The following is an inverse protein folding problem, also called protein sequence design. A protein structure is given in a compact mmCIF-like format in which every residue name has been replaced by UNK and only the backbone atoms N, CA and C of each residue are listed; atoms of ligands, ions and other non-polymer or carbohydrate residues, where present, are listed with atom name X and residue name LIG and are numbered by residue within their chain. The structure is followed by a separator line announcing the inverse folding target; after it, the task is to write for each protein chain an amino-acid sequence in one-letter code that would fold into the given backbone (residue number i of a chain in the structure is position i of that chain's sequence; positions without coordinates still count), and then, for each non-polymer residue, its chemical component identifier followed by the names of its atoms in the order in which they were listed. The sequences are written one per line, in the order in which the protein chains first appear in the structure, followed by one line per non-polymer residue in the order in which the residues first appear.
data_IF_389731593963
#
_entry.id   IF_389731593963
#
_cell.length_a   1.000
_cell.length_b   1.000
_cell.length_c   1.000
_cell.angle_alpha   90.00
_cell.angle_beta   90.00
_cell.angle_gamma   90.00
#
_symmetry.space_group_name_H-M   'P 1'
#
loop_
_entity.id
_entity.type
_entity.pdbx_description
1 polymer ?
#
# COMPACT_ATOMS: atom_id res chain seq x y z
N UNK A 1 -49.63 -24.06 19.97
CA UNK A 1 -48.83 -24.15 18.35
C UNK A 1 -48.24 -22.58 18.29
N UNK A 2 -47.24 -23.24 17.79
CA UNK A 2 -46.51 -21.99 16.86
C UNK A 2 -47.52 -20.60 15.99
N UNK A 3 -46.17 -19.26 16.39
CA UNK A 3 -44.90 -18.72 16.25
C UNK A 3 -44.98 -17.56 16.43
N UNK A 4 -43.78 -16.83 16.68
CA UNK A 4 -42.38 -16.71 16.73
C UNK A 4 -41.26 -15.57 17.32
N UNK A 5 -39.90 -16.36 17.59
CA UNK A 5 -38.87 -15.14 18.22
C UNK A 5 -38.43 -14.12 16.70
N UNK A 6 -38.80 -12.71 17.46
CA UNK A 6 -38.14 -11.90 16.45
C UNK A 6 -37.10 -10.81 17.67
N UNK A 7 -35.80 -11.28 17.05
CA UNK A 7 -34.63 -10.12 17.61
C UNK A 7 -34.12 -9.11 17.17
N UNK A 8 -33.99 -7.76 17.76
CA UNK A 8 -33.59 -6.81 17.24
C UNK A 8 -32.48 -6.34 18.19
N UNK A 9 -30.98 -6.82 18.38
CA UNK A 9 -30.31 -6.44 19.00
C UNK A 9 -29.44 -5.06 17.79
N UNK A 10 -29.97 -4.01 17.87
CA UNK A 10 -29.16 -2.41 17.59
C UNK A 10 -27.73 -2.44 17.88
N UNK A 11 -26.63 -2.73 17.52
CA UNK A 11 -25.26 -2.40 17.87
C UNK A 11 -25.41 -1.51 17.75
N UNK A 12 -24.14 -0.77 18.64
CA UNK A 12 -23.77 0.62 18.39
C UNK A 12 -22.30 0.93 17.32
N UNK A 13 -23.22 1.93 16.21
CA UNK A 13 -22.18 2.39 15.00
C UNK A 13 -20.95 2.73 15.63
N UNK A 14 -19.41 2.54 14.72
CA UNK A 14 -18.30 2.56 14.68
C UNK A 14 -17.58 4.12 15.08
N UNK A 15 -17.06 3.90 15.97
CA UNK A 15 -15.54 4.91 16.08
C UNK A 15 -14.73 4.05 16.02
N UNK A 16 -13.21 4.00 15.10
CA UNK A 16 -11.93 3.55 14.96
C UNK A 16 -11.04 4.39 14.05
N UNK A 17 -10.66 5.37 15.19
CA UNK A 17 -9.56 6.10 14.27
C UNK A 17 -8.14 5.38 14.46
N UNK A 18 -7.90 4.26 14.15
CA UNK A 18 -6.84 3.78 14.29
C UNK A 18 -5.32 4.35 13.86
N UNK A 19 -4.91 5.74 14.66
CA UNK A 19 -3.57 6.10 13.96
C UNK A 19 -2.54 5.64 14.76
N UNK A 20 -2.33 5.14 13.55
CA UNK A 20 -0.82 3.88 14.06
C UNK A 20 0.10 4.48 13.63
N UNK A 21 0.96 4.83 15.04
CA UNK A 21 2.41 6.12 15.20
C UNK A 21 3.32 4.90 14.64
N UNK A 22 3.88 5.00 13.19
CA UNK A 22 5.09 4.03 12.58
C UNK A 22 6.35 4.36 13.45
N UNK A 23 7.10 3.39 13.73
CA UNK A 23 8.58 3.42 14.59
C UNK A 23 9.07 3.03 13.68
N UNK A 24 9.81 3.45 12.54
CA UNK A 24 9.99 3.31 11.38
C UNK A 24 11.86 2.71 11.28
N UNK A 25 11.94 1.53 11.90
CA UNK A 25 13.10 1.04 11.87
C UNK A 25 13.17 0.55 10.25
N UNK A 26 14.56 1.52 10.13
CA UNK A 26 14.84 1.42 8.54
C UNK A 26 15.61 0.34 8.47
N UNK A 27 15.27 -0.54 6.72
CA UNK A 27 15.71 -2.37 6.63
C UNK A 27 17.20 -1.72 5.87
N UNK A 28 18.49 -1.92 6.01
CA UNK A 28 19.40 -1.54 5.40
C UNK A 28 20.05 -2.92 4.66
N UNK A 29 19.58 -3.07 3.42
CA UNK A 29 20.32 -4.39 2.67
C UNK A 29 21.55 -3.88 1.71
N UNK A 30 22.49 -5.14 2.35
CA UNK A 30 23.71 -4.72 1.62
C UNK A 30 24.12 -5.67 0.33
N UNK A 31 22.99 -6.68 -0.10
CA UNK A 31 23.55 -7.90 -0.59
C UNK A 31 23.56 -7.35 -2.80
N UNK A 32 23.61 -6.25 -2.63
CA UNK A 32 23.34 -4.94 -3.98
C UNK A 32 21.94 -4.82 -3.93
N UNK A 33 21.72 -3.59 -5.10
CA UNK A 33 20.28 -3.16 -5.45
C UNK A 33 19.36 -4.09 -6.08
N UNK A 34 17.98 -3.72 -6.39
CA UNK A 34 17.00 -4.98 -6.41
C UNK A 34 17.41 -5.03 -7.95
N UNK A 35 17.27 -6.13 -7.99
CA UNK A 35 16.85 -6.10 -10.01
C UNK A 35 16.36 -5.23 -10.84
N UNK A 36 15.85 -5.18 -12.12
CA UNK A 36 15.36 -3.92 -12.92
C UNK A 36 13.50 -4.57 -12.60
N UNK A 37 12.87 -3.71 -12.34
CA UNK A 37 11.57 -4.17 -12.63
C UNK A 37 10.82 -4.61 -13.55
N UNK A 38 10.32 -5.43 -13.42
CA UNK A 38 9.24 -6.33 -14.49
C UNK A 38 8.44 -5.34 -15.15
N UNK A 39 8.11 -5.90 -16.39
CA UNK A 39 6.75 -4.64 -17.12
C UNK A 39 5.82 -5.22 -17.02
N UNK A 40 5.12 -4.53 -16.37
CA UNK A 40 4.09 -4.33 -15.42
C UNK A 40 3.07 -3.77 -16.79
N UNK A 41 1.79 -4.49 -17.14
CA UNK A 41 1.07 -3.94 -17.95
C UNK A 41 -0.40 -3.42 -17.04
N UNK A 42 -0.13 -2.15 -16.87
CA UNK A 42 -1.20 -1.20 -16.12
C UNK A 42 -2.42 -1.86 -16.56
N UNK A 43 -3.71 -2.43 -15.62
CA UNK A 43 -5.00 -2.49 -15.98
C UNK A 43 -5.84 -1.54 -16.26
N UNK A 44 -6.95 -1.56 -16.87
CA UNK A 44 -7.62 -0.10 -16.94
C UNK A 44 -8.26 0.27 -15.45
N UNK A 45 -8.51 1.06 -14.56
CA UNK A 45 -9.06 1.82 -13.71
C UNK A 45 -10.38 1.00 -13.43
N UNK A 46 -10.53 0.25 -12.70
CA UNK A 46 -12.13 -0.18 -11.89
C UNK A 46 -13.46 0.98 -12.08
N UNK A 47 -14.30 0.62 -12.95
CA UNK A 47 -15.36 1.23 -13.31
C UNK A 47 -15.90 1.52 -12.29
N UNK A 48 -16.07 1.00 -10.89
CA UNK A 48 -17.04 1.41 -9.40
C UNK A 48 -15.70 2.56 -8.69
N UNK A 49 -14.61 2.73 -10.01
CA UNK A 49 -13.68 3.16 -8.49
C UNK A 49 -12.61 4.49 -9.47
N UNK A 50 -13.50 5.35 -10.37
CA UNK A 50 -13.31 6.83 -10.59
C UNK A 50 -12.81 7.66 -9.80
N UNK A 51 -11.43 7.69 -10.09
CA UNK A 51 -10.16 8.70 -9.53
C UNK A 51 -9.28 8.29 -8.48
N UNK A 52 -9.72 6.71 -8.57
CA UNK A 52 -8.63 6.04 -8.28
C UNK A 52 -7.38 6.06 -9.29
N UNK A 53 -6.14 6.18 -8.31
CA UNK A 53 -4.72 6.19 -8.89
C UNK A 53 -3.65 4.91 -9.06
N UNK A 54 -3.08 4.88 -9.78
CA UNK A 54 -2.34 3.59 -10.37
C UNK A 54 -1.28 3.71 -9.19
N UNK A 55 -0.56 2.94 -8.34
CA UNK A 55 0.26 3.11 -7.32
C UNK A 55 1.11 2.28 -8.03
N UNK A 56 2.51 2.12 -8.23
CA UNK A 56 3.43 1.36 -8.97
C UNK A 56 3.92 0.25 -8.41
N UNK A 57 4.01 -0.83 -9.17
CA UNK A 57 4.88 -2.36 -8.34
C UNK A 57 6.10 -2.16 -7.64
N UNK A 58 6.62 -2.26 -6.90
CA UNK A 58 7.51 -2.80 -6.15
C UNK A 58 8.93 -3.84 -5.68
N UNK A 59 9.95 -3.59 -5.98
CA UNK A 59 10.75 -4.69 -5.12
C UNK A 59 10.77 -4.46 -3.31
N UNK A 60 9.92 -5.48 -2.44
CA UNK A 60 10.54 -5.87 -1.61
C UNK A 60 11.12 -6.57 -0.94
N UNK A 61 12.03 -6.21 0.08
CA UNK A 61 13.01 -7.29 0.58
C UNK A 61 12.09 -7.93 1.63
N UNK A 62 12.42 -8.86 1.80
CA UNK A 62 11.37 -10.00 2.33
C UNK A 62 12.52 -10.73 3.58
N UNK A 63 13.86 -10.76 3.70
CA UNK A 63 14.81 -11.07 4.80
C UNK A 63 15.52 -11.84 4.27
N UNK A 64 15.85 -12.66 2.75
CA UNK A 64 16.64 -13.26 2.31
C UNK A 64 16.29 -13.07 0.65
N UNK A 65 15.85 -12.16 -0.11
CA UNK A 65 15.97 -11.59 -1.19
C UNK A 65 14.86 -10.57 -1.65
N UNK A 66 14.97 -10.06 -3.09
CA UNK A 66 13.69 -9.10 -3.27
C UNK A 66 12.67 -10.02 -4.28
N UNK A 67 11.42 -9.66 -3.12
CA UNK A 67 10.34 -9.97 -4.13
C UNK A 67 9.51 -8.95 -4.65
N UNK A 68 9.13 -9.44 -5.83
CA UNK A 68 8.40 -8.28 -6.68
C UNK A 68 6.68 -8.44 -5.97
N UNK A 69 6.10 -7.34 -5.85
CA UNK A 69 5.11 -6.64 -5.18
C UNK A 69 4.09 -5.68 -6.30
N UNK A 70 3.07 -6.53 -7.02
CA UNK A 70 2.39 -5.44 -8.09
C UNK A 70 1.91 -4.30 -7.59
N UNK A 71 1.55 -3.33 -8.70
CA UNK A 71 0.86 -2.68 -8.35
C UNK A 71 -1.08 -2.77 -8.50
N UNK A 72 -1.19 -1.59 -7.88
CA UNK A 72 -2.51 -1.64 -7.56
C UNK A 72 -2.97 -0.25 -7.65
N UNK A 73 -4.49 -0.04 -8.06
CA UNK A 73 -4.93 1.27 -8.15
C UNK A 73 -5.71 1.51 -6.49
N UNK A 74 -5.54 2.79 -5.85
CA UNK A 74 -5.68 3.22 -4.45
C UNK A 74 -6.36 4.44 -4.40
N UNK A 75 -7.19 4.53 -3.53
CA UNK A 75 -7.79 6.27 -3.56
C UNK A 75 -6.91 7.15 -2.99
N UNK A 76 -7.02 8.04 -3.39
CA UNK A 76 -6.53 9.15 -3.40
C UNK A 76 -7.03 9.68 -1.92
N UNK A 77 -6.06 10.14 -1.40
CA UNK A 77 -6.34 10.85 0.40
C UNK A 77 -7.13 12.07 0.34
N UNK A 78 -6.83 12.99 -1.14
CA UNK A 78 -7.41 13.96 -1.24
C UNK A 78 -7.43 14.69 -2.44
N UNK A 79 -8.30 15.61 -2.66
CA UNK A 79 -8.85 16.08 -4.25
C UNK A 79 -6.99 16.65 -4.63
N UNK A 80 -6.56 16.28 -5.92
CA UNK A 80 -5.68 16.10 -6.81
C UNK A 80 -4.45 15.49 -6.45
N UNK A 81 -4.00 14.70 -5.13
CA UNK A 81 -3.25 13.95 -4.74
C UNK A 81 -2.57 13.17 -6.06
N UNK A 82 -1.48 12.64 -6.22
CA UNK A 82 -0.84 12.11 -7.31
C UNK A 82 0.27 11.27 -6.62
N UNK A 83 0.45 9.99 -7.16
CA UNK A 83 1.62 8.86 -5.98
C UNK A 83 2.40 9.56 -6.73
N UNK A 84 3.58 9.37 -5.74
CA UNK A 84 4.70 9.57 -6.03
C UNK A 84 5.26 8.20 -5.44
N UNK A 85 6.07 6.95 -6.51
CA UNK A 85 6.55 5.87 -6.34
C UNK A 85 7.58 5.82 -5.20
N UNK A 86 7.40 5.34 -4.66
CA UNK A 86 8.86 4.53 -3.43
C UNK A 86 9.85 4.05 -4.54
N UNK A 87 11.36 4.11 -3.89
CA UNK A 87 12.52 3.72 -4.24
C UNK A 87 13.80 2.90 -3.46
N UNK A 88 14.14 2.13 -4.12
CA UNK A 88 15.56 1.92 -3.51
C UNK A 88 16.86 3.10 -3.47
N UNK A 89 16.70 3.42 -2.72
CA UNK A 89 18.03 4.63 -2.43
C UNK A 89 19.79 3.93 -1.77
N UNK A 90 20.69 4.52 -2.19
CA UNK A 90 21.94 3.61 -1.95
C UNK A 90 22.53 4.61 -0.82
N UNK A 91 22.33 4.41 0.29
CA UNK A 91 23.02 5.08 1.70
C UNK A 91 24.07 3.98 2.78
N UNK A 92 24.94 4.30 3.08
CA UNK A 92 26.15 3.61 3.65
C UNK A 92 26.45 2.89 3.87
N UNK A 93 26.60 2.29 2.08
CA UNK A 93 27.31 1.10 1.46
C UNK A 93 26.09 0.05 1.95
N UNK A 94 24.93 0.02 1.74
CA UNK A 94 23.44 -0.76 1.24
C UNK A 94 22.47 -0.15 0.38
N UNK A 95 21.58 -0.44 0.26
CA UNK A 95 20.32 -0.20 -0.18
C UNK A 95 18.99 0.13 0.65
N UNK A 96 18.45 1.13 0.80
CA UNK A 96 17.45 1.36 1.75
C UNK A 96 15.91 1.64 1.20
N UNK A 97 15.16 1.15 1.29
CA UNK A 97 13.30 1.31 1.03
C UNK A 97 13.07 2.55 1.41
N UNK A 98 12.62 3.87 0.36
CA UNK A 98 12.01 4.75 0.42
C UNK A 98 10.26 4.62 0.45
N UNK A 99 9.97 4.91 0.91
CA UNK A 99 7.90 4.22 0.76
C UNK A 99 7.59 5.61 -0.34
N UNK A 100 6.61 5.23 -0.99
CA UNK A 100 6.10 5.54 -1.96
C UNK A 100 5.17 6.67 -1.03
N UNK A 101 4.64 7.60 -1.60
CA UNK A 101 3.98 8.95 -0.80
C UNK A 101 2.73 9.41 -1.85
N UNK A 102 1.48 9.60 -1.45
CA UNK A 102 0.54 10.85 -1.53
C UNK A 102 1.32 12.10 -1.69
N UNK A 103 1.34 12.75 -2.92
CA UNK A 103 1.69 14.55 -2.90
C UNK A 103 0.59 15.23 -3.92
N UNK A 104 0.69 16.65 -2.96
CA UNK A 104 -0.58 17.26 -3.93
C UNK A 104 0.29 18.26 -5.01
#
# INVERSE_FOLDING_TARGET
MNSTRKYLFTIVGGLMLAATLSAGAQVVVRIGPPPPRPVERVPPPPFEHRGWVWQEGYHRWDGHGYIWVPGHYAEPPYEHAHWVPGHWANRGGGYVWVEGHWHR
#
